data_IF_515943825787
#
_entry.id   IF_515943825787
#
_cell.length_a   1.000
_cell.length_b   1.000
_cell.length_c   1.000
_cell.angle_alpha   90.00
_cell.angle_beta   90.00
_cell.angle_gamma   90.00
#
_symmetry.space_group_name_H-M   'P 1'
#
loop_
_entity.id
_entity.type
_entity.pdbx_description
1 polymer ?
#
# COMPACT_ATOMS: atom_id res chain seq x y z
N UNK A 1 -14.76 -31.26 -12.97
CA UNK A 1 -14.53 -29.79 -13.15
C UNK A 1 -14.67 -29.56 -14.20
N UNK A 2 -14.01 -29.72 -15.70
CA UNK A 2 -13.92 -29.10 -16.77
C UNK A 2 -15.18 -29.75 -17.48
N UNK A 3 -16.11 -30.59 -17.09
CA UNK A 3 -17.49 -30.45 -17.51
C UNK A 3 -18.79 -29.35 -17.03
N UNK A 4 -18.49 -29.44 -15.43
CA UNK A 4 -19.35 -28.31 -15.15
C UNK A 4 -18.87 -27.18 -15.77
N UNK A 5 -17.71 -26.84 -15.98
CA UNK A 5 -17.30 -25.81 -16.69
C UNK A 5 -18.00 -25.57 -18.10
N UNK A 6 -17.90 -26.11 -18.99
CA UNK A 6 -18.28 -26.42 -20.15
C UNK A 6 -19.98 -26.48 -20.25
N UNK A 7 -20.38 -26.90 -19.13
CA UNK A 7 -21.86 -26.89 -19.46
C UNK A 7 -22.42 -25.39 -18.57
N UNK A 8 -21.58 -24.76 -18.07
CA UNK A 8 -21.78 -23.52 -17.61
C UNK A 8 -21.60 -22.70 -18.58
N UNK A 9 -20.56 -23.01 -19.23
CA UNK A 9 -20.32 -22.09 -20.61
C UNK A 9 -21.03 -22.06 -21.70
N UNK A 10 -21.90 -23.29 -21.68
CA UNK A 10 -22.82 -23.24 -23.23
C UNK A 10 -24.38 -22.94 -22.82
N UNK A 11 -24.87 -23.38 -21.10
CA UNK A 11 -25.58 -22.57 -20.38
C UNK A 11 -25.75 -21.26 -20.67
N UNK A 12 -24.38 -20.26 -20.58
CA UNK A 12 -24.31 -18.89 -20.96
C UNK A 12 -24.73 -18.69 -22.14
N UNK A 13 -24.23 -19.38 -22.81
CA UNK A 13 -24.52 -18.72 -24.46
C UNK A 13 -25.81 -18.66 -24.93
N UNK A 14 -26.58 -19.40 -24.34
CA UNK A 14 -27.45 -20.08 -24.73
C UNK A 14 -28.63 -19.12 -24.30
N UNK A 15 -28.47 -18.54 -22.86
CA UNK A 15 -29.01 -17.49 -22.34
C UNK A 15 -28.77 -16.03 -22.99
N UNK A 16 -27.53 -15.78 -23.38
CA UNK A 16 -27.41 -14.57 -23.66
C UNK A 16 -26.91 -13.85 -24.71
N UNK A 17 -27.22 -14.49 -26.18
CA UNK A 17 -27.10 -14.67 -27.46
C UNK A 17 -25.52 -14.69 -28.01
N UNK A 18 -25.04 -13.40 -27.99
CA UNK A 18 -23.66 -13.17 -28.32
C UNK A 18 -22.38 -13.81 -27.25
N UNK A 19 -23.00 -13.66 -26.18
CA UNK A 19 -21.73 -13.50 -24.76
C UNK A 19 -21.39 -12.14 -24.74
N UNK A 20 -22.05 -11.01 -25.06
CA UNK A 20 -21.48 -9.91 -24.51
C UNK A 20 -21.61 -9.61 -23.54
N UNK A 21 -22.99 -9.66 -22.84
CA UNK A 21 -23.50 -9.52 -21.16
C UNK A 21 -22.67 -10.44 -20.68
N UNK A 22 -22.30 -11.59 -20.59
CA UNK A 22 -21.22 -12.41 -19.98
C UNK A 22 -19.61 -11.34 -20.09
N UNK A 23 -19.36 -10.71 -21.33
CA UNK A 23 -17.85 -9.75 -21.10
C UNK A 23 -17.86 -8.74 -20.53
N UNK A 24 -19.14 -8.33 -20.47
CA UNK A 24 -19.18 -7.24 -19.92
C UNK A 24 -19.27 -7.43 -18.15
N UNK A 25 -20.12 -8.47 -17.48
CA UNK A 25 -19.92 -8.89 -16.14
C UNK A 25 -18.51 -8.74 -15.80
N UNK A 26 -17.87 -9.50 -16.74
CA UNK A 26 -16.13 -10.05 -16.42
C UNK A 26 -15.47 -8.89 -16.54
N UNK A 27 -15.44 -7.75 -17.20
CA UNK A 27 -14.80 -6.78 -17.21
C UNK A 27 -14.97 -6.00 -16.13
N UNK A 28 -16.23 -5.67 -15.46
CA UNK A 28 -16.97 -4.97 -14.28
C UNK A 28 -15.71 -5.83 -13.06
N UNK A 29 -15.78 -7.57 -13.15
CA UNK A 29 -15.15 -7.99 -12.32
C UNK A 29 -13.61 -8.03 -12.18
N UNK A 30 -13.22 -7.50 -13.20
CA UNK A 30 -11.31 -7.03 -13.32
C UNK A 30 -10.92 -6.56 -12.31
N UNK A 31 -10.09 -7.36 -11.33
CA UNK A 31 -9.47 -7.01 -10.31
C UNK A 31 -7.81 -7.21 -9.71
N UNK A 32 -6.88 -6.83 -8.86
CA UNK A 32 -6.13 -6.87 -8.90
C UNK A 32 -5.83 -6.48 -7.46
N UNK A 33 -4.87 -7.85 -6.85
CA UNK A 33 -4.86 -7.91 -5.26
C UNK A 33 -3.76 -8.43 -4.92
N UNK A 34 -2.84 -7.46 -3.72
CA UNK A 34 -1.50 -7.72 -3.59
C UNK A 34 -1.41 -8.31 -2.04
N UNK A 35 -0.23 -8.47 -1.89
CA UNK A 35 -0.15 -8.98 -0.75
C UNK A 35 1.17 -9.37 0.07
N UNK A 36 2.17 -9.91 1.27
CA UNK A 36 3.10 -10.01 1.44
C UNK A 36 2.44 -11.22 2.51
N UNK A 37 3.58 -12.35 2.32
CA UNK A 37 2.92 -13.51 2.61
C UNK A 37 4.11 -13.59 4.45
N UNK A 38 4.15 -14.90 4.67
CA UNK A 38 4.57 -15.45 6.10
C UNK A 38 6.26 -15.45 5.53
N UNK A 39 6.95 -15.40 4.32
CA UNK A 39 8.03 -15.59 4.25
C UNK A 39 8.71 -13.81 3.53
N UNK A 40 7.77 -13.15 3.84
CA UNK A 40 8.38 -11.84 3.29
C UNK A 40 8.32 -11.94 1.98
N UNK A 41 7.82 -12.40 0.99
CA UNK A 41 7.54 -12.39 -0.25
C UNK A 41 6.46 -11.71 -0.32
N UNK A 42 6.04 -10.11 -1.81
CA UNK A 42 5.53 -9.74 -2.33
C UNK A 42 4.80 -10.66 -3.61
N UNK A 43 3.59 -10.47 -3.08
CA UNK A 43 2.59 -11.54 -3.88
C UNK A 43 1.59 -10.87 -4.75
N UNK A 44 1.29 -11.15 -5.83
CA UNK A 44 0.26 -10.20 -7.18
C UNK A 44 -0.13 -11.66 -7.66
N UNK A 45 -1.56 -11.24 -7.47
CA UNK A 45 -2.51 -12.00 -8.09
C UNK A 45 -3.73 -11.51 -8.76
N UNK A 46 -3.97 -11.16 -10.26
CA UNK A 46 -4.85 -10.88 -11.23
C UNK A 46 -6.08 -11.56 -11.62
N UNK A 47 -7.33 -10.88 -11.70
CA UNK A 47 -8.07 -11.96 -12.39
C UNK A 47 -8.94 -10.34 -13.82
N UNK A 48 -8.72 -11.15 -14.92
CA UNK A 48 -8.89 -10.01 -16.05
C UNK A 48 -10.02 -10.90 -16.83
N UNK A 49 -10.83 -9.88 -17.41
CA UNK A 49 -11.75 -10.51 -18.68
C UNK A 49 -10.94 -11.43 -19.53
N UNK A 50 -11.30 -12.01 -20.28
CA UNK A 50 -10.45 -13.17 -21.33
C UNK A 50 -10.31 -11.92 -22.29
N UNK A 51 -10.61 -10.96 -22.89
CA UNK A 51 -9.94 -10.21 -24.25
C UNK A 51 -8.18 -9.46 -23.81
N UNK A 52 -8.34 -9.45 -22.63
CA UNK A 52 -7.33 -8.48 -21.88
C UNK A 52 -6.30 -9.52 -21.02
N UNK A 53 -7.04 -10.57 -20.33
CA UNK A 53 -6.02 -12.18 -20.12
C UNK A 53 -5.59 -12.90 -21.26
N UNK A 54 -5.63 -12.74 -22.73
CA UNK A 54 -4.57 -13.22 -23.66
C UNK A 54 -3.85 -11.91 -24.42
N UNK A 55 -4.13 -10.85 -24.30
CA UNK A 55 -3.21 -10.09 -24.48
C UNK A 55 -2.29 -9.60 -23.26
N UNK A 56 -2.50 -9.72 -22.10
CA UNK A 56 -1.05 -10.13 -21.22
C UNK A 56 -0.45 -11.39 -20.98
N UNK A 57 -1.16 -12.28 -21.41
CA UNK A 57 0.00 -14.32 -21.75
C UNK A 57 0.22 -13.91 -22.75
N UNK A 58 -0.27 -13.08 -23.87
CA UNK A 58 0.85 -12.95 -25.48
C UNK A 58 1.83 -12.25 -25.04
N UNK A 59 1.92 -11.21 -24.43
CA UNK A 59 2.82 -10.39 -24.16
C UNK A 59 4.01 -11.19 -22.86
N UNK A 60 3.68 -11.58 -21.74
CA UNK A 60 4.40 -12.59 -21.24
C UNK A 60 5.22 -13.48 -21.99
N UNK A 61 4.42 -14.34 -22.66
CA UNK A 61 5.00 -15.32 -23.21
C UNK A 61 6.31 -14.82 -23.85
N UNK A 62 5.92 -13.91 -25.00
CA UNK A 62 6.76 -13.48 -25.53
C UNK A 62 7.70 -12.64 -25.50
N UNK A 63 7.88 -12.47 -23.66
CA UNK A 63 9.17 -11.69 -22.84
C UNK A 63 10.05 -12.43 -22.01
N UNK A 64 8.74 -14.05 -22.21
CA UNK A 64 10.08 -14.52 -21.61
C UNK A 64 10.18 -15.58 -23.11
N UNK A 65 10.24 -15.55 -23.79
CA UNK A 65 10.59 -16.07 -25.33
C UNK A 65 12.22 -14.83 -25.34
N UNK A 66 12.22 -14.31 -25.09
CA UNK A 66 13.28 -13.13 -25.08
C UNK A 66 13.99 -13.40 -23.71
N UNK A 67 13.62 -13.31 -22.66
CA UNK A 67 14.60 -13.86 -21.83
C UNK A 67 15.70 -15.25 -21.80
N UNK A 68 14.99 -15.98 -22.21
CA UNK A 68 15.52 -17.43 -22.86
C UNK A 68 16.21 -17.02 -23.95
N UNK A 69 16.54 -16.22 -24.77
CA UNK A 69 17.34 -16.14 -25.99
C UNK A 69 18.68 -15.21 -25.79
N UNK A 70 18.45 -13.71 -24.81
CA UNK A 70 19.07 -12.95 -24.62
C UNK A 70 19.95 -13.62 -23.13
N UNK A 71 19.32 -13.78 -21.72
CA UNK A 71 20.07 -14.38 -20.95
C UNK A 71 18.99 -14.71 -19.87
N UNK A 72 19.30 -16.05 -19.59
CA UNK A 72 18.41 -16.90 -18.58
C UNK A 72 19.21 -16.61 -17.18
N UNK A 73 18.81 -15.90 -16.24
CA UNK A 73 19.06 -15.32 -14.97
C UNK A 73 19.88 -16.76 -13.83
N UNK A 74 21.61 -16.50 -13.66
CA UNK A 74 21.94 -17.64 -13.00
C UNK A 74 21.23 -18.07 -11.80
N UNK A 75 20.27 -17.72 -11.44
CA UNK A 75 19.66 -17.91 -9.99
C UNK A 75 17.96 -18.79 -10.71
N UNK A 76 18.07 -19.00 -12.37
CA UNK A 76 16.73 -19.86 -12.87
C UNK A 76 17.05 -21.68 -12.26
N UNK A 77 16.18 -21.63 -11.72
CA UNK A 77 15.91 -23.65 -11.54
C UNK A 77 16.39 -24.36 -12.61
N UNK A 78 16.64 -25.36 -12.49
CA UNK A 78 17.13 -26.38 -13.28
C UNK A 78 15.70 -27.05 -14.08
N UNK A 79 14.43 -27.37 -12.85
CA UNK A 79 13.51 -27.98 -13.54
C UNK A 79 12.94 -27.30 -14.32
N UNK A 80 12.13 -27.45 -15.44
CA UNK A 80 11.83 -27.18 -16.77
C UNK A 80 10.43 -26.25 -15.80
N UNK A 81 9.47 -26.39 -15.57
CA UNK A 81 8.74 -25.71 -15.62
C UNK A 81 8.21 -25.06 -14.03
N UNK A 82 9.49 -24.98 -13.16
CA UNK A 82 10.06 -24.04 -12.40
C UNK A 82 10.57 -23.22 -12.57
N UNK A 83 11.48 -23.11 -13.59
CA UNK A 83 11.88 -22.26 -14.47
C UNK A 83 10.99 -21.67 -15.37
N UNK A 84 10.18 -22.17 -15.81
CA UNK A 84 9.17 -21.32 -16.19
C UNK A 84 8.36 -20.29 -15.87
N UNK A 85 7.99 -20.44 -14.83
CA UNK A 85 7.75 -19.84 -13.99
C UNK A 85 7.95 -18.81 -13.42
N UNK A 86 9.20 -19.27 -12.82
CA UNK A 86 10.49 -17.77 -12.20
C UNK A 86 10.68 -16.72 -13.99
N UNK A 87 10.92 -17.41 -15.04
CA UNK A 87 11.03 -16.62 -16.19
C UNK A 87 9.42 -15.70 -16.27
N UNK A 88 8.75 -16.06 -16.23
CA UNK A 88 7.20 -15.37 -16.23
C UNK A 88 7.31 -14.31 -14.95
N UNK A 89 7.65 -14.57 -13.83
CA UNK A 89 7.72 -13.12 -12.74
C UNK A 89 8.58 -12.72 -13.29
N UNK A 90 9.95 -12.42 -13.66
CA UNK A 90 10.92 -11.78 -14.47
C UNK A 90 10.54 -10.79 -15.83
N UNK A 91 9.62 -11.84 -16.68
CA UNK A 91 9.19 -11.21 -17.36
C UNK A 91 8.07 -9.88 -17.52
N UNK A 92 7.64 -10.43 -16.23
CA UNK A 92 6.31 -9.87 -16.05
C UNK A 92 7.06 -8.23 -15.61
N UNK A 93 8.13 -8.38 -14.68
CA UNK A 93 8.56 -7.79 -14.39
C UNK A 93 9.40 -6.49 -14.85
N UNK A 94 9.92 -6.92 -15.77
CA UNK A 94 10.63 -6.23 -16.99
C UNK A 94 9.62 -5.47 -17.76
N UNK A 95 8.28 -5.91 -18.06
CA UNK A 95 7.43 -5.74 -18.65
C UNK A 95 6.43 -4.13 -17.91
N UNK A 96 6.75 -4.08 -16.52
CA UNK A 96 6.34 -2.93 -16.03
C UNK A 96 7.45 -2.08 -16.14
N UNK A 97 8.56 -2.69 -15.70
CA UNK A 97 9.92 -1.52 -15.95
C UNK A 97 10.22 -0.56 -17.57
N UNK A 98 9.96 -1.34 -18.00
CA UNK A 98 9.57 -1.45 -19.51
C UNK A 98 8.78 -0.17 -20.29
N UNK A 99 7.40 -0.77 -19.45
CA UNK A 99 6.20 -0.52 -19.94
C UNK A 99 5.72 1.31 -19.79
N UNK A 100 6.19 2.10 -21.29
CA UNK A 100 6.09 3.03 -21.83
C UNK A 100 4.19 2.81 -21.73
N UNK A 101 3.44 3.27 -20.65
CA UNK A 101 2.02 3.09 -20.79
C UNK A 101 1.82 4.60 -20.72
N UNK A 102 2.33 5.47 -21.96
CA UNK A 102 2.10 6.85 -22.02
C UNK A 102 2.43 7.94 -21.68
N UNK A 103 2.95 8.26 -20.30
CA UNK A 103 3.13 8.83 -19.60
C UNK A 103 5.10 8.15 -18.79
N UNK A 104 6.23 9.38 -18.47
CA UNK A 104 6.80 8.92 -17.72
C UNK A 104 7.08 7.87 -16.69
N UNK A 105 7.66 6.83 -16.97
CA UNK A 105 7.80 5.50 -15.85
C UNK A 105 7.64 5.67 -14.58
N UNK A 106 6.81 5.38 -13.78
CA UNK A 106 6.74 5.75 -12.67
C UNK A 106 7.56 5.41 -11.56
N UNK A 107 8.34 6.55 -11.11
CA UNK A 107 9.82 6.54 -10.15
C UNK A 107 9.15 5.43 -8.99
N UNK A 108 9.89 4.67 -8.54
CA UNK A 108 10.35 4.43 -7.19
C UNK A 108 9.66 4.75 -5.82
N UNK A 109 9.09 5.10 -5.52
CA UNK A 109 9.03 6.44 -3.98
C UNK A 109 9.65 5.48 -2.67
N UNK A 110 10.27 5.67 -2.27
CA UNK A 110 10.96 5.14 -0.64
C UNK A 110 10.41 6.12 0.33
N UNK A 111 9.42 5.98 1.28
CA UNK A 111 9.02 7.16 1.93
C UNK A 111 9.98 7.06 3.52
N UNK A 112 11.09 8.00 4.10
CA UNK A 112 11.56 8.23 4.95
C UNK A 112 11.10 8.84 5.88
N UNK A 113 10.56 7.76 6.98
CA UNK A 113 10.12 8.89 8.20
C UNK A 113 11.26 8.80 9.03
N UNK A 114 10.90 10.49 10.10
CA UNK A 114 12.68 11.12 10.94
C UNK A 114 11.74 11.39 11.63
N UNK A 115 11.56 10.30 12.89
CA UNK A 115 11.18 10.71 13.95
C UNK A 115 11.90 11.44 15.27
N UNK A 116 11.08 12.14 15.27
CA UNK A 116 12.24 13.88 16.46
C UNK A 116 11.42 13.42 17.82
N UNK A 117 11.02 12.25 18.24
CA UNK A 117 10.22 12.19 19.48
C UNK A 117 11.48 12.03 20.54
N UNK A 118 11.33 13.15 20.97
CA UNK A 118 12.53 12.81 22.45
C UNK A 118 12.43 11.26 23.07
N UNK A 119 13.84 11.14 23.01
CA UNK A 119 13.94 9.58 23.61
C UNK A 119 14.57 9.87 25.43
N UNK A 120 13.55 9.42 26.36
CA UNK A 120 14.08 9.76 27.63
C UNK A 120 15.15 9.14 27.69
N UNK A 121 16.48 10.10 28.72
CA UNK A 121 17.42 9.82 28.63
C UNK A 121 17.38 8.24 29.67
N UNK A 122 18.38 7.42 29.03
CA UNK A 122 18.58 6.11 29.54
C UNK A 122 19.67 6.23 31.00
N UNK A 123 18.56 5.95 32.04
CA UNK A 123 19.29 6.00 33.31
C UNK A 123 20.80 5.03 33.45
N UNK A 124 20.92 4.27 32.80
CA UNK A 124 21.85 2.77 32.80
C UNK A 124 23.02 3.24 31.57
N UNK A 125 23.22 3.83 30.84
CA UNK A 125 24.82 4.21 29.49
C UNK A 125 24.81 5.10 29.89
N UNK A 126 25.75 5.69 31.15
CA UNK A 126 27.10 6.56 31.17
C UNK A 126 28.19 5.93 30.62
N UNK A 127 28.58 6.52 29.23
CA UNK A 127 29.55 5.87 28.55
C UNK A 127 29.48 5.74 26.97
N UNK A 128 29.43 6.32 26.41
CA UNK A 128 29.61 7.03 24.84
C UNK A 128 29.26 7.89 24.28
N UNK A 129 29.78 8.80 23.94
CA UNK A 129 30.11 10.16 22.83
C UNK A 129 28.53 10.58 22.78
N UNK A 130 28.34 11.71 23.96
CA UNK A 130 28.08 12.87 23.51
C UNK A 130 28.08 13.73 22.15
N UNK A 131 27.22 13.60 21.19
CA UNK A 131 27.31 14.06 19.95
C UNK A 131 27.18 15.61 20.86
N UNK A 132 27.82 16.97 20.58
CA UNK A 132 27.88 18.62 21.13
C UNK A 132 26.55 18.92 20.24
N UNK A 133 25.68 17.84 19.56
CA UNK A 133 24.60 19.05 19.46
C UNK A 133 23.64 19.07 19.41
N UNK A 134 23.49 18.16 20.73
CA UNK A 134 22.19 18.27 22.07
C UNK A 134 21.36 17.14 21.26
N UNK A 135 21.07 16.97 20.08
CA UNK A 135 19.98 16.16 19.15
C UNK A 135 20.26 14.71 19.52
N UNK A 136 19.07 14.07 20.32
CA UNK A 136 19.09 12.73 20.04
C UNK A 136 19.11 12.08 18.68
N UNK A 137 20.02 10.63 19.22
CA UNK A 137 19.95 9.95 17.56
C UNK A 137 18.60 9.62 17.12
N UNK A 138 18.15 10.48 15.64
CA UNK A 138 17.14 10.50 14.80
C UNK A 138 16.69 9.19 14.55
N UNK A 139 15.77 8.41 14.93
CA UNK A 139 15.13 7.17 14.17
C UNK A 139 14.79 7.55 12.95
N UNK A 140 15.45 6.70 11.91
CA UNK A 140 14.81 6.62 10.80
C UNK A 140 14.03 5.38 10.15
N UNK A 141 12.69 5.21 10.35
CA UNK A 141 11.74 4.58 9.61
C UNK A 141 11.93 4.60 7.88
N UNK A 142 11.85 3.58 7.29
CA UNK A 142 11.61 3.17 5.75
C UNK A 142 10.30 2.32 5.88
N UNK A 143 9.45 3.18 4.69
CA UNK A 143 8.22 2.99 4.49
C UNK A 143 8.24 2.03 3.48
N UNK A 144 7.87 0.69 3.21
CA UNK A 144 8.11 0.29 2.42
C UNK A 144 7.31 -1.03 2.24
N UNK A 145 6.62 -1.66 1.68
CA UNK A 145 5.41 -2.83 1.42
C UNK A 145 6.13 -4.21 1.77
N UNK A 146 7.62 -4.25 2.10
CA UNK A 146 8.23 -5.32 2.62
C UNK A 146 9.62 -5.17 3.01
N UNK A 147 9.95 -5.92 4.23
CA UNK A 147 10.99 -5.68 4.51
C UNK A 147 12.19 -5.53 3.85
N UNK A 148 13.60 -4.84 3.23
CA UNK A 148 14.65 -5.02 2.45
C UNK A 148 16.09 -4.69 3.67
N UNK A 149 17.08 -5.26 3.08
CA UNK A 149 18.08 -5.49 3.36
C UNK A 149 18.78 -3.83 3.46
N UNK A 150 19.29 -3.66 5.13
CA UNK A 150 19.84 -1.89 4.76
C UNK A 150 20.55 -1.75 3.49
N UNK A 151 21.45 -2.65 3.49
CA UNK A 151 22.76 -2.83 2.37
C UNK A 151 21.77 -2.09 0.40
N UNK A 152 20.78 -3.24 0.19
CA UNK A 152 19.90 -3.17 -1.00
C UNK A 152 19.26 -2.02 -0.31
N UNK A 153 18.68 -1.61 0.61
CA UNK A 153 17.47 -0.31 0.79
C UNK A 153 18.79 1.08 0.35
N UNK A 154 19.97 1.05 0.78
CA UNK A 154 20.89 2.13 0.33
C UNK A 154 20.94 2.08 -1.19
N UNK A 155 21.37 0.56 -1.67
CA UNK A 155 21.56 0.95 -3.14
C UNK A 155 19.88 1.58 -3.62
N UNK A 156 19.04 0.81 -3.50
CA UNK A 156 18.18 1.35 -4.38
C UNK A 156 17.78 2.72 -4.19
N UNK A 157 17.39 3.46 -2.81
CA UNK A 157 17.76 4.72 -2.74
C UNK A 157 18.43 5.56 -3.33
N UNK A 158 19.85 5.09 -3.90
CA UNK A 158 21.15 5.73 -4.83
C UNK A 158 20.43 5.83 -6.44
N UNK A 159 19.81 4.57 -6.89
CA UNK A 159 18.91 4.81 -8.41
C UNK A 159 18.61 6.02 -8.52
N UNK A 160 18.91 6.02 -9.83
CA UNK A 160 17.96 7.43 -10.56
C UNK A 160 16.59 7.29 -10.51
N UNK A 161 15.96 6.29 -10.83
CA UNK A 161 14.66 6.16 -10.53
C UNK A 161 14.22 5.71 -9.32
N UNK A 162 14.51 6.24 -8.28
CA UNK A 162 14.00 6.24 -7.58
C UNK A 162 13.98 7.51 -6.22
N UNK A 163 13.04 7.96 -5.83
CA UNK A 163 12.56 9.04 -5.02
C UNK A 163 12.45 8.66 -3.28
N UNK A 164 13.23 9.67 -2.99
CA UNK A 164 13.30 9.68 -1.58
C UNK A 164 12.45 10.94 -1.19
N UNK A 165 11.56 10.50 -0.52
CA UNK A 165 10.86 11.05 0.40
C UNK A 165 10.62 11.19 1.71
N UNK A 166 11.34 12.21 2.68
CA UNK A 166 11.34 12.79 3.90
C UNK A 166 9.90 13.00 4.30
N UNK A 167 9.76 12.40 5.48
CA UNK A 167 8.68 13.09 6.34
C UNK A 167 9.35 13.04 7.53
N UNK A 168 8.94 14.05 8.69
CA UNK A 168 9.90 14.63 9.47
C UNK A 168 8.10 14.39 10.80
N UNK A 169 8.28 13.45 11.51
CA UNK A 169 6.96 13.31 12.85
C UNK A 169 8.01 13.41 14.37
N UNK A 170 7.00 13.81 15.10
CA UNK A 170 6.98 13.87 16.62
C UNK A 170 6.22 13.31 17.44
N UNK A 171 6.39 12.47 18.25
CA UNK A 171 5.34 11.95 19.02
C UNK A 171 4.11 11.76 18.08
N UNK A 172 4.38 10.75 17.03
CA UNK A 172 3.67 10.08 16.11
C UNK A 172 2.62 11.05 15.40
N UNK A 173 2.89 12.47 15.17
CA UNK A 173 2.41 13.33 14.53
C UNK A 173 3.33 14.16 13.58
N UNK A 174 2.69 13.93 12.68
CA UNK A 174 3.83 14.68 11.24
C UNK A 174 3.91 16.05 11.26
N UNK A 175 5.08 16.91 11.54
CA UNK A 175 5.10 17.72 11.57
C UNK A 175 5.60 18.64 10.06
N UNK A 176 6.14 18.04 9.77
CA UNK A 176 6.24 18.16 8.11
C UNK A 176 6.52 16.81 7.28
N UNK A 177 5.72 17.18 5.84
CA UNK A 177 5.79 16.48 4.29
C UNK A 177 6.02 17.52 3.82
N UNK A 178 6.84 16.90 2.47
CA UNK A 178 6.51 17.62 0.90
C UNK A 178 5.30 17.62 0.56
N UNK A 179 4.80 19.06 -0.01
CA UNK A 179 3.24 19.23 -0.57
C UNK A 179 2.27 19.61 0.22
N UNK A 180 1.03 19.83 -0.28
CA UNK A 180 -0.31 20.63 0.37
C UNK A 180 -0.72 19.09 1.19
N UNK A 181 -0.43 19.63 3.02
CA UNK A 181 -1.76 18.74 3.64
C UNK A 181 -3.04 18.99 4.11
N UNK A 182 -3.84 20.36 3.74
CA UNK A 182 -4.59 20.99 3.68
C UNK A 182 -5.45 21.30 2.15
N UNK A 183 -5.90 20.33 2.12
CA UNK A 183 -7.29 21.28 0.45
C UNK A 183 -8.89 21.68 1.00
N UNK A 184 -8.86 21.53 2.06
CA UNK A 184 -10.30 22.25 2.62
C UNK A 184 -11.34 21.49 1.96
N UNK A 185 -12.26 22.17 1.04
CA UNK A 185 -13.29 21.66 0.22
C UNK A 185 -12.71 21.20 -1.41
N UNK A 186 -12.03 21.95 -2.05
CA UNK A 186 -11.59 22.00 -3.16
C UNK A 186 -11.72 20.69 -4.11
N UNK A 187 -11.23 19.00 -3.20
CA UNK A 187 -10.97 17.66 -3.75
C UNK A 187 -12.00 17.18 -2.70
N UNK A 188 -12.33 15.99 -2.60
CA UNK A 188 -12.98 15.32 -1.89
C UNK A 188 -11.67 13.89 -1.75
N UNK A 189 -11.17 13.33 -2.28
CA UNK A 189 -9.53 12.74 -2.58
C UNK A 189 -8.71 13.33 -1.59
N UNK A 190 -8.41 12.24 -0.73
CA UNK A 190 -6.78 12.69 -0.55
C UNK A 190 -5.49 12.60 -1.17
N UNK A 191 -4.95 13.67 -1.46
CA UNK A 191 -4.37 13.96 -2.41
C UNK A 191 -2.42 12.71 -2.08
N UNK A 192 -1.27 13.11 -2.88
CA UNK A 192 -0.54 12.08 -2.59
C UNK A 192 0.23 12.24 -1.76
N UNK A 193 0.24 13.36 -1.25
CA UNK A 193 1.21 14.36 0.03
C UNK A 193 0.47 13.87 1.39
N UNK A 194 -0.88 14.00 1.31
CA UNK A 194 -1.60 13.43 2.43
C UNK A 194 -1.83 12.03 2.86
N UNK A 195 -1.32 11.48 1.52
CA UNK A 195 -1.39 9.71 1.62
C UNK A 195 0.25 9.04 2.17
N UNK A 196 1.27 10.34 2.03
CA UNK A 196 2.61 9.85 2.72
C UNK A 196 2.42 10.48 3.73
N UNK A 197 2.01 11.64 4.30
CA UNK A 197 2.06 11.87 5.78
C UNK A 197 1.21 10.64 6.54
N UNK A 198 0.10 10.56 5.85
CA UNK A 198 -0.75 9.51 6.92
C UNK A 198 0.12 7.57 7.04
N UNK A 199 1.05 7.79 6.03
CA UNK A 199 1.54 6.44 5.65
C UNK A 199 2.60 6.55 6.95
N UNK A 200 3.13 7.81 7.18
CA UNK A 200 4.14 7.76 8.48
C UNK A 200 3.98 7.54 9.48
N UNK A 201 2.53 8.14 9.71
CA UNK A 201 2.24 7.84 11.21
C UNK A 201 1.59 6.32 11.39
N UNK A 202 0.90 6.04 10.00
CA UNK A 202 -0.14 4.83 10.77
C UNK A 202 0.38 3.73 9.57
N UNK A 203 0.74 2.45 9.85
CA UNK A 203 1.64 1.53 9.48
C UNK A 203 0.70 0.37 8.95
N UNK A 204 -0.76 0.48 10.30
CA UNK A 204 -2.18 0.00 9.58
C UNK A 204 -3.31 0.82 9.27
N UNK A 205 -4.11 -0.22 9.18
CA UNK A 205 -5.52 0.66 10.23
C UNK A 205 -5.58 1.42 11.29
N UNK A 206 -6.02 2.63 11.51
CA UNK A 206 -5.65 3.53 12.26
C UNK A 206 -7.63 3.12 13.40
N UNK A 207 -7.55 1.92 13.22
CA UNK A 207 -8.77 1.04 14.32
C UNK A 207 -7.85 0.50 14.92
N UNK A 208 -7.59 0.37 16.48
CA UNK A 208 -6.96 -0.02 17.69
C UNK A 208 -7.21 -1.74 17.67
N UNK A 209 -5.63 -2.24 17.62
CA UNK A 209 -5.79 -3.51 17.10
C UNK A 209 -6.43 -4.19 15.96
N UNK A 210 -6.40 -3.42 14.89
CA UNK A 210 -6.05 -3.76 13.42
C UNK A 210 -5.02 -4.27 12.98
N UNK A 211 -4.63 -5.35 12.50
CA UNK A 211 -3.57 -5.69 11.36
C UNK A 211 -3.54 -5.39 10.47
N UNK A 212 -4.68 -5.28 9.37
CA UNK A 212 -4.56 -4.71 8.19
C UNK A 212 -3.66 -3.44 8.10
N UNK A 213 -2.74 -3.79 7.04
CA UNK A 213 -1.70 -2.84 6.62
C UNK A 213 -2.33 -1.48 5.95
N UNK A 214 -1.54 -0.74 5.82
CA UNK A 214 -1.83 0.73 5.37
C UNK A 214 -2.66 0.90 3.93
N UNK A 215 -1.86 0.05 3.47
CA UNK A 215 -2.34 -0.06 1.65
C UNK A 215 -3.21 -0.41 1.25
N UNK A 216 -3.93 -1.17 1.94
CA UNK A 216 -5.49 -2.26 2.36
C UNK A 216 -6.50 -0.45 2.90
N UNK A 217 -5.95 -0.11 3.31
CA UNK A 217 -6.70 1.24 3.69
C UNK A 217 -7.83 1.51 2.96
N UNK A 218 -8.87 2.68 2.93
CA UNK A 218 -9.28 3.83 2.79
C UNK A 218 -9.05 4.90 3.34
N UNK A 219 -8.66 5.82 3.02
CA UNK A 219 -8.83 7.69 3.34
C UNK A 219 -9.88 7.75 4.04
N UNK A 220 -10.77 7.87 4.88
CA UNK A 220 -11.47 8.25 6.22
C UNK A 220 -11.77 9.40 6.14
N UNK A 221 -13.13 10.09 6.22
CA UNK A 221 -13.19 11.72 6.68
C UNK A 221 -13.55 11.17 7.76
N UNK A 222 -13.13 11.95 9.12
CA UNK A 222 -13.32 12.04 10.48
C UNK A 222 -14.31 12.60 10.69
N UNK A 223 -14.97 14.06 9.96
CA UNK A 223 -16.22 14.40 9.93
C UNK A 223 -16.22 14.64 8.57
N UNK A 224 -17.54 13.54 8.32
CA UNK A 224 -17.50 13.19 6.96
C UNK A 224 -17.97 14.61 5.87
N UNK A 225 -17.46 14.15 4.93
CA UNK A 225 -17.14 15.13 3.56
C UNK A 225 -18.94 15.32 3.21
N UNK A 226 -19.90 14.77 3.42
CA UNK A 226 -21.07 15.17 2.87
C UNK A 226 -21.73 16.07 4.30
N UNK A 227 -21.19 16.30 5.49
CA UNK A 227 -21.55 16.90 6.17
C UNK A 227 -20.50 17.97 6.81
N UNK A 228 -19.69 18.79 5.35
CA UNK A 228 -19.07 19.79 5.64
C UNK A 228 -17.71 19.30 6.15
N UNK A 229 -16.62 18.20 6.06
CA UNK A 229 -16.05 17.67 6.76
C UNK A 229 -14.55 18.23 5.43
N UNK A 230 -13.66 18.96 6.19
CA UNK A 230 -12.63 19.30 5.13
C UNK A 230 -11.68 17.73 4.45
N UNK A 231 -11.33 17.97 3.26
CA UNK A 231 -9.70 17.40 2.67
C UNK A 231 -8.56 17.77 3.62
N UNK A 232 -8.51 17.83 4.99
CA UNK A 232 -7.40 18.40 5.97
C UNK A 232 -6.76 17.55 6.27
N UNK A 233 -5.29 17.05 6.69
CA UNK A 233 -4.68 16.10 7.24
C UNK A 233 -5.69 15.56 8.75
N UNK A 234 -6.17 17.20 9.28
CA UNK A 234 -6.56 16.57 10.76
C UNK A 234 -7.34 15.75 10.93
N UNK A 235 -8.58 16.14 9.62
CA UNK A 235 -9.52 15.16 9.19
C UNK A 235 -9.79 13.51 8.97
N UNK A 236 -8.25 13.10 8.69
CA UNK A 236 -8.23 11.88 7.17
C UNK A 236 -7.72 10.96 8.62
N UNK A 237 -8.18 9.55 8.53
CA UNK A 237 -7.91 8.43 9.16
C UNK A 237 -7.50 7.30 8.14
N UNK A 238 -6.94 6.79 7.87
CA UNK A 238 -7.12 5.54 7.30
C UNK A 238 -7.90 3.96 8.19
N UNK A 239 -8.74 3.41 7.25
CA UNK A 239 -9.51 2.43 7.62
C UNK A 239 -9.44 1.65 7.24
N UNK A 240 -9.51 0.27 7.14
CA UNK A 240 -9.67 -0.89 6.24
C UNK A 240 -11.59 -0.96 6.25
N UNK A 241 -11.38 -1.94 4.64
CA UNK A 241 -13.00 -2.02 4.54
C UNK A 241 -13.97 -2.50 4.93
N UNK A 242 -13.64 -3.04 6.72
CA UNK A 242 -14.11 -3.94 7.36
C UNK A 242 -14.41 -2.32 8.46
N UNK A 243 -14.02 -1.76 8.96
CA UNK A 243 -13.65 -0.50 10.10
C UNK A 243 -14.94 0.45 9.18
N UNK A 244 -14.17 0.21 7.70
CA UNK A 244 -14.75 1.87 7.05
C UNK A 244 -16.46 1.48 6.77
N UNK A 245 -16.90 -0.03 6.71
CA UNK A 245 -17.84 -0.44 6.85
C UNK A 245 -18.82 -0.30 8.42
N UNK A 246 -18.14 -0.93 9.71
CA UNK A 246 -18.56 -0.04 10.74
C UNK A 246 -18.95 1.42 11.15
N UNK A 247 -17.89 2.16 10.56
CA UNK A 247 -18.52 3.52 10.68
C UNK A 247 -19.73 3.80 10.23
N UNK A 248 -19.47 3.47 8.55
CA UNK A 248 -20.95 3.77 7.77
C UNK A 248 -22.19 2.89 7.96
N UNK A 249 -22.35 1.65 8.51
CA UNK A 249 -23.38 1.41 8.74
C UNK A 249 -23.60 0.52 10.34
N UNK A 250 -23.02 0.53 10.88
CA UNK A 250 -22.97 -0.07 12.25
C UNK A 250 -22.85 0.69 12.87
N UNK A 251 -23.41 2.38 12.68
CA UNK A 251 -22.70 3.37 14.30
C UNK A 251 -21.51 3.42 14.64
N UNK A 252 -20.88 3.15 13.98
CA UNK A 252 -19.37 3.62 14.71
C UNK A 252 -19.41 5.30 14.84
N UNK A 253 -19.06 6.03 15.93
CA UNK A 253 -18.64 7.20 15.75
C UNK A 253 -17.23 7.12 16.20
N UNK A 254 -16.09 8.29 15.22
CA UNK A 254 -14.90 8.37 15.31
C UNK A 254 -14.57 10.08 15.63
N UNK A 255 -13.79 10.17 16.65
CA UNK A 255 -13.36 11.49 16.43
C UNK A 255 -11.57 11.21 16.64
N UNK A 256 -11.19 12.64 16.00
CA UNK A 256 -9.52 12.69 15.99
C UNK A 256 -9.22 14.21 17.10
N UNK A 257 -8.50 13.86 18.16
CA UNK A 257 -7.71 14.98 18.80
C UNK A 257 -6.88 15.53 18.38
N UNK A 258 -6.52 16.82 18.74
CA UNK A 258 -4.91 17.62 18.25
C UNK A 258 -4.03 16.57 17.80
N UNK A 259 -3.47 16.02 18.47
CA UNK A 259 -2.64 14.99 18.24
C UNK A 259 -2.65 13.57 17.72
N UNK A 260 -3.95 13.46 17.24
CA UNK A 260 -4.31 12.24 16.28
C UNK A 260 -4.80 11.01 17.24
N UNK A 261 -5.32 11.55 18.81
CA UNK A 261 -5.66 10.76 19.83
C UNK A 261 -7.33 10.24 19.06
N UNK A 262 -7.37 8.81 18.70
CA UNK A 262 -8.36 8.54 18.52
C UNK A 262 -9.86 8.10 19.94
N UNK A 263 -10.38 8.88 19.35
CA UNK A 263 -11.93 7.85 20.08
C UNK A 263 -12.83 7.84 19.86
N UNK A 264 -13.23 6.84 19.59
CA UNK A 264 -13.82 5.63 19.47
C UNK A 264 -15.43 4.84 20.04
N UNK A 265 -16.54 5.26 19.63
CA UNK A 265 -18.11 5.42 20.28
C UNK A 265 -18.48 3.60 19.70
N UNK A 266 -18.84 2.63 20.28
CA UNK A 266 -19.50 1.63 19.61
C UNK A 266 -21.13 1.61 20.12
N UNK A 267 -21.55 1.39 18.97
CA UNK A 267 -23.12 1.23 19.20
C UNK A 267 -23.38 0.70 20.45
N UNK A 268 -22.83 0.21 21.66
CA UNK A 268 -23.52 -0.42 23.06
C UNK A 268 -23.47 0.71 24.03
N UNK A 269 -22.37 2.00 23.74
CA UNK A 269 -21.73 3.16 24.17
C UNK A 269 -20.64 2.91 24.77
N UNK A 270 -19.91 1.65 24.27
CA UNK A 270 -18.77 1.54 25.11
C UNK A 270 -17.71 2.63 24.39
N UNK A 271 -16.92 3.41 25.00
CA UNK A 271 -16.06 4.30 24.32
C UNK A 271 -14.66 4.06 24.84
N UNK A 272 -13.43 3.29 23.33
CA UNK A 272 -12.14 3.28 23.28
C UNK A 272 -11.54 4.41 23.25
N UNK A 273 -10.53 5.13 23.60
CA UNK A 273 -9.68 6.00 23.81
C UNK A 273 -8.19 5.27 23.18
N UNK A 274 -7.34 5.99 22.31
CA UNK A 274 -5.90 5.36 22.03
C UNK A 274 -4.80 7.20 22.07
N UNK A 275 -3.94 6.41 22.84
CA UNK A 275 -2.79 7.78 22.35
C UNK A 275 -2.64 8.03 20.71
N UNK A 276 -1.56 9.51 20.58
CA UNK A 276 -1.13 9.31 19.34
C UNK A 276 -0.80 8.51 18.36
N UNK A 277 -0.62 8.45 17.08
CA UNK A 277 -0.19 6.86 16.33
C UNK A 277 1.14 6.58 17.14
N UNK A 278 1.42 5.54 17.25
CA UNK A 278 3.06 5.34 17.77
C UNK A 278 3.27 4.90 16.57
N UNK A 279 4.97 5.58 16.00
CA UNK A 279 5.51 4.95 14.89
C UNK A 279 6.39 3.48 15.72
N UNK A 280 5.73 2.68 15.86
CA UNK A 280 6.44 1.25 16.05
C UNK A 280 7.57 0.99 14.92
N UNK A 281 8.43 0.90 15.44
CA UNK A 281 9.76 0.46 14.55
C UNK A 281 9.01 -0.69 14.71
N UNK A 282 9.21 -1.76 13.00
CA UNK A 282 8.81 -3.21 12.96
C UNK A 282 9.96 -4.07 13.11
#
# INVERSE_FOLDING_TARGET
EEFTRRVKLEVDRIRTGDGMDRLERQRRDTRLSTWVDQEGMWNLRGRFDPVTGVTLAGRIDKAVETLFAEATPELAPSDPVEKQRFLAAHALARLIQDGTGGGKPGRVEILAVIDTTPTPPDTDNDARGTDTTGLSPRQISWRLPVEIPARILADLAGESTTDVVGVVVCNGVVLHAPGSLDQGRTTRLANRAQRRALRAMYSTCGIPGCSVGFDRCHIHHVIWWRHGGRTDLANLLPVCTKHHGNIHHDNWIIALGPNRELMLTLPDGTVMTTGPPTTRAA
#
